data_IF_229910429176
#
_entry.id   IF_229910429176
#
_cell.length_a   1.000
_cell.length_b   1.000
_cell.length_c   1.000
_cell.angle_alpha   90.00
_cell.angle_beta   90.00
_cell.angle_gamma   90.00
#
_symmetry.space_group_name_H-M   'P 1'
#
loop_
_entity.id
_entity.type
_entity.pdbx_description
1 polymer ?
#
# COMPACT_ATOMS: atom_id res chain seq x y z
N UNK A 1 -8.26 7.24 15.46
CA UNK A 1 -9.39 7.48 14.59
C UNK A 1 -8.19 8.41 13.45
N UNK A 2 -9.43 8.51 12.33
CA UNK A 2 -8.69 9.42 11.32
C UNK A 2 -9.65 10.75 11.48
N UNK A 3 -8.54 11.40 11.27
CA UNK A 3 -8.72 13.07 11.46
C UNK A 3 -8.98 13.67 8.82
N UNK A 4 -9.71 14.45 9.17
CA UNK A 4 -9.43 15.58 7.99
C UNK A 4 -9.83 16.59 8.18
N UNK A 5 -9.02 17.79 8.12
CA UNK A 5 -8.76 18.90 8.63
C UNK A 5 -8.88 19.08 10.31
N UNK A 6 -8.26 18.07 10.80
CA UNK A 6 -8.09 17.88 12.17
C UNK A 6 -9.44 18.27 12.63
N UNK A 7 -10.45 17.29 12.03
CA UNK A 7 -11.66 17.07 12.87
C UNK A 7 -12.03 15.45 12.48
N UNK A 8 -12.68 14.93 13.56
CA UNK A 8 -13.09 13.57 13.39
C UNK A 8 -13.93 13.31 11.43
N UNK A 9 -13.27 12.06 11.35
CA UNK A 9 -14.33 11.63 9.75
C UNK A 9 -15.22 11.35 10.33
N UNK A 10 -16.48 11.72 9.89
CA UNK A 10 -17.82 11.15 10.02
C UNK A 10 -18.97 11.34 8.72
N UNK A 11 -19.81 10.26 8.71
CA UNK A 11 -20.49 10.88 7.79
C UNK A 11 -21.38 12.30 7.62
N UNK A 12 -22.22 12.47 9.42
CA UNK A 12 -22.70 13.59 9.84
C UNK A 12 -22.24 14.77 9.25
N UNK A 13 -20.62 15.09 9.39
CA UNK A 13 -19.91 16.02 8.84
C UNK A 13 -19.83 15.98 7.52
N UNK A 14 -19.76 14.62 6.50
CA UNK A 14 -19.56 15.33 5.26
C UNK A 14 -18.49 14.85 4.91
N UNK A 15 -17.05 14.69 5.99
CA UNK A 15 -15.95 15.09 5.20
C UNK A 15 -15.21 13.33 5.58
N UNK A 16 -16.29 12.14 5.29
CA UNK A 16 -15.26 10.86 4.98
C UNK A 16 -14.74 10.96 3.78
N UNK A 17 -13.75 10.04 3.67
CA UNK A 17 -13.07 9.72 2.15
C UNK A 17 -13.48 8.15 1.78
N UNK A 18 -14.14 7.98 0.73
CA UNK A 18 -14.66 6.65 0.20
C UNK A 18 -13.58 6.26 -0.09
N UNK A 19 -13.21 4.74 0.71
CA UNK A 19 -12.45 3.59 0.20
C UNK A 19 -12.31 3.63 -0.98
N UNK A 20 -13.40 3.19 -1.41
CA UNK A 20 -13.61 2.33 -2.91
C UNK A 20 -13.04 3.43 -3.82
N UNK A 21 -13.57 4.22 -3.86
CA UNK A 21 -12.37 5.57 -4.88
C UNK A 21 -11.00 5.56 -4.66
N UNK A 22 -10.32 5.63 -3.43
CA UNK A 22 -8.88 5.57 -2.97
C UNK A 22 -8.38 4.22 -3.61
N UNK A 23 -8.55 3.01 -3.39
CA UNK A 23 -8.26 1.76 -4.06
C UNK A 23 -8.42 2.05 -5.81
N UNK A 24 -9.63 2.66 -6.24
CA UNK A 24 -9.64 2.28 -7.63
C UNK A 24 -8.67 3.40 -8.29
N UNK A 25 -8.24 4.61 -7.26
CA UNK A 25 -7.50 5.33 -7.95
C UNK A 25 -5.95 5.17 -7.60
N UNK A 26 -5.40 4.33 -6.45
CA UNK A 26 -3.95 4.65 -5.99
C UNK A 26 -3.60 2.76 -5.54
N UNK A 27 -4.64 2.18 -5.25
CA UNK A 27 -4.27 0.35 -5.33
C UNK A 27 -4.64 0.35 -3.64
N UNK A 28 -5.21 -0.71 -3.70
CA UNK A 28 -5.07 -1.35 -1.98
C UNK A 28 -4.13 -1.56 -0.87
N UNK A 29 -2.56 -1.39 -1.58
CA UNK A 29 -1.81 -1.60 -1.27
C UNK A 29 -1.20 -0.30 -0.86
N UNK A 30 -1.23 0.65 -1.96
CA UNK A 30 -0.90 2.65 -1.12
C UNK A 30 -1.68 2.35 -0.33
N UNK A 31 -3.33 2.29 -0.13
CA UNK A 31 -3.77 2.92 0.64
C UNK A 31 -3.34 2.48 2.14
N UNK A 32 -3.15 1.14 2.42
CA UNK A 32 -2.80 0.20 3.55
C UNK A 32 -1.40 0.62 3.95
N UNK A 33 -0.57 0.45 2.82
CA UNK A 33 0.72 1.46 3.56
C UNK A 33 0.63 2.91 3.85
N UNK A 34 0.02 3.48 3.30
CA UNK A 34 -0.17 5.07 3.36
C UNK A 34 -0.46 4.89 5.12
N UNK A 35 -1.32 4.03 5.09
CA UNK A 35 -2.42 4.06 6.53
C UNK A 35 -1.20 3.66 7.67
N UNK A 36 -0.79 2.63 7.39
CA UNK A 36 0.92 2.24 8.28
C UNK A 36 1.68 3.26 8.72
N UNK A 37 2.24 3.73 7.55
CA UNK A 37 3.37 4.98 7.74
C UNK A 37 3.01 6.37 8.60
N UNK A 38 2.14 6.58 7.74
CA UNK A 38 0.95 7.78 8.91
C UNK A 38 0.99 8.35 10.38
N UNK A 39 0.78 6.96 10.68
CA UNK A 39 0.47 7.01 12.68
C UNK A 39 0.26 5.61 13.15
N UNK A 40 1.00 5.25 14.29
CA UNK A 40 0.76 3.88 15.01
C UNK A 40 -0.69 3.88 15.44
N UNK A 41 -1.63 2.54 15.31
CA UNK A 41 -2.50 2.30 15.38
C UNK A 41 -3.14 2.70 16.81
N UNK A 42 -2.76 2.98 17.89
CA UNK A 42 -3.17 3.38 18.89
C UNK A 42 -3.50 5.52 19.01
N UNK A 43 -2.78 5.59 17.93
CA UNK A 43 -2.75 7.34 17.63
C UNK A 43 -3.36 7.45 16.74
N UNK A 44 -4.10 8.88 16.83
CA UNK A 44 -4.87 9.68 15.60
C UNK A 44 -4.06 9.66 13.88
N UNK A 45 -4.72 9.28 12.68
CA UNK A 45 -3.93 9.60 12.11
C UNK A 45 -4.79 10.95 11.13
N UNK A 46 -4.47 12.08 10.33
CA UNK A 46 -4.53 12.81 9.90
C UNK A 46 -4.45 12.43 8.26
N UNK A 47 -5.82 12.36 7.65
CA UNK A 47 -6.16 12.47 6.40
C UNK A 47 -5.17 13.33 5.44
N UNK A 48 -4.09 12.97 4.27
CA UNK A 48 -3.58 13.83 3.65
C UNK A 48 -3.56 12.98 2.00
N UNK A 49 -3.97 13.51 0.83
CA UNK A 49 -4.26 13.23 -0.16
C UNK A 49 -2.20 13.45 -1.01
N UNK A 50 -1.82 14.46 -0.43
CA UNK A 50 -0.69 14.31 -0.70
C UNK A 50 0.77 12.87 -0.36
N UNK A 51 0.05 12.95 1.05
CA UNK A 51 0.94 11.68 2.05
C UNK A 51 0.82 10.41 0.88
N UNK A 52 -0.72 9.96 0.57
CA UNK A 52 -0.82 8.81 -0.22
C UNK A 52 -0.37 8.68 -1.26
N UNK A 53 -0.16 10.06 -2.14
CA UNK A 53 0.52 10.07 -3.35
C UNK A 53 2.11 9.78 -3.00
N UNK A 54 2.92 9.91 -2.27
CA UNK A 54 3.83 9.55 -1.66
C UNK A 54 4.07 7.91 -1.50
N UNK A 55 3.21 7.41 -0.64
CA UNK A 55 3.15 5.80 -0.47
C UNK A 55 2.94 5.59 -2.54
N UNK A 56 1.99 6.12 -3.25
CA UNK A 56 1.90 5.46 -4.60
C UNK A 56 3.28 5.30 -5.40
N UNK A 57 4.07 6.39 -5.30
CA UNK A 57 5.66 6.81 -6.27
C UNK A 57 6.04 5.57 -5.03
N UNK A 58 6.25 5.46 -4.14
CA UNK A 58 7.10 4.65 -3.74
C UNK A 58 6.60 2.87 -3.98
N UNK A 59 5.77 2.20 -4.04
CA UNK A 59 5.52 1.38 -4.46
C UNK A 59 5.87 1.53 -5.81
N UNK A 60 5.14 2.57 -7.02
CA UNK A 60 5.81 2.03 -8.64
C UNK A 60 7.09 2.31 -8.18
N UNK A 61 8.04 2.93 -7.31
CA UNK A 61 9.57 3.23 -7.74
C UNK A 61 10.19 1.08 -7.07
N UNK A 62 9.29 1.07 -6.14
CA UNK A 62 9.83 -0.67 -5.87
C UNK A 62 9.45 -1.77 -7.05
N UNK A 63 8.58 -1.11 -7.53
CA UNK A 63 8.05 -2.08 -8.51
C UNK A 63 8.75 -1.91 -9.79
N UNK A 64 9.40 -0.97 -10.20
CA UNK A 64 10.39 -0.27 -11.27
C UNK A 64 11.41 -1.29 -11.05
N UNK A 65 11.96 -1.02 -9.67
CA UNK A 65 13.22 -1.97 -9.35
C UNK A 65 13.34 -2.87 -9.36
N UNK A 66 11.93 -3.96 -8.59
CA UNK A 66 11.77 -5.39 -8.95
C UNK A 66 11.90 -5.72 -10.61
N UNK A 67 11.37 -4.84 -11.46
CA UNK A 67 11.31 -5.22 -13.27
C UNK A 67 12.13 -5.45 -13.51
N UNK A 68 13.56 -4.22 -13.00
CA UNK A 68 14.71 -3.80 -13.73
C UNK A 68 15.76 -5.06 -13.12
N UNK A 69 15.47 -5.19 -12.33
CA UNK A 69 16.47 -6.56 -11.66
C UNK A 69 15.88 -7.90 -11.37
N UNK A 70 14.84 -8.17 -12.53
CA UNK A 70 14.29 -9.50 -11.99
C UNK A 70 14.96 -10.54 -12.82
N UNK A 71 15.96 -10.41 -13.48
CA UNK A 71 16.81 -11.50 -13.89
C UNK A 71 18.02 -11.74 -13.08
N UNK A 72 18.29 -11.08 -12.36
CA UNK A 72 19.16 -11.20 -11.11
C UNK A 72 18.39 -11.59 -9.84
N UNK A 73 17.58 -11.22 -9.87
CA UNK A 73 16.64 -11.70 -8.29
C UNK A 73 15.92 -13.59 -8.83
N UNK A 74 15.61 -13.57 -9.49
CA UNK A 74 15.77 -14.84 -10.00
C UNK A 74 16.41 -16.77 -9.54
N UNK A 75 17.68 -15.88 -9.58
CA UNK A 75 18.66 -16.80 -8.92
C UNK A 75 19.50 -16.88 -8.12
N UNK A 76 18.50 -15.96 -7.08
CA UNK A 76 19.14 -16.09 -5.75
C UNK A 76 17.97 -17.66 -5.04
N UNK A 77 18.61 -18.04 -4.17
CA UNK A 77 18.40 -19.22 -4.14
C UNK A 77 16.95 -19.44 -3.05
N UNK A 78 16.60 -18.57 -2.40
CA UNK A 78 15.28 -18.35 -1.65
C UNK A 78 14.16 -18.10 -2.70
N UNK A 79 14.32 -17.63 -3.67
CA UNK A 79 13.27 -17.30 -4.75
C UNK A 79 13.20 -18.73 -5.82
N UNK A 80 14.52 -19.29 -6.15
CA UNK A 80 14.71 -20.45 -7.10
C UNK A 80 13.21 -21.97 -5.71
N UNK A 81 13.48 -21.73 -4.46
CA UNK A 81 12.88 -22.71 -3.72
C UNK A 81 11.40 -22.42 -3.80
N UNK A 82 11.01 -21.14 -3.85
CA UNK A 82 9.39 -20.25 -3.62
C UNK A 82 8.86 -20.69 -5.15
N UNK A 83 9.42 -20.71 -5.94
CA UNK A 83 8.49 -21.35 -7.55
C UNK A 83 8.60 -23.20 -7.61
N UNK A 84 9.50 -23.70 -6.92
CA UNK A 84 9.43 -25.31 -7.10
C UNK A 84 8.18 -25.48 -6.30
N UNK A 85 7.99 -24.68 -5.37
CA UNK A 85 6.64 -25.15 -3.78
C UNK A 85 5.51 -24.56 -4.69
N UNK A 86 5.05 -23.87 -5.48
CA UNK A 86 3.99 -23.81 -6.47
C UNK A 86 3.79 -24.33 -7.41
N UNK A 87 4.53 -25.12 -8.19
CA UNK A 87 4.04 -26.39 -8.68
C UNK A 87 3.82 -27.75 -8.28
N UNK A 88 3.87 -27.93 -7.03
CA UNK A 88 3.65 -28.75 -6.59
C UNK A 88 2.57 -28.65 -5.83
N UNK A 89 1.84 -27.83 -5.59
CA UNK A 89 0.76 -27.37 -5.19
C UNK A 89 -0.71 -27.34 -5.95
N UNK A 90 -0.36 -27.78 -7.49
CA UNK A 90 -1.32 -27.67 -8.61
C UNK A 90 -1.34 -29.47 -8.88
N UNK A 91 -1.05 -30.59 -8.46
CA UNK A 91 -1.10 -31.81 -8.18
C UNK A 91 -1.35 -32.42 -7.34
#
# INVERSE_FOLDING_TARGET
MVLNDGAKMSKSLGNTVDPEEMIQNYGADTVRLFMMFTSPPEKSLEWSDTAINGSYRFLKKLWKLKKTHQDSIKDIPVFRRMKSLREIKIS
#
